data_IF_611668992859
#
_entry.id   IF_611668992859
#
_cell.length_a   1.000
_cell.length_b   1.000
_cell.length_c   1.000
_cell.angle_alpha   90.00
_cell.angle_beta   90.00
_cell.angle_gamma   90.00
#
_symmetry.space_group_name_H-M   'P 1'
#
loop_
_entity.id
_entity.type
_entity.pdbx_description
1 polymer ?
#
# COMPACT_ATOMS: atom_id res chain seq x y z
N UNK A 1 -5.97 -18.95 13.13
CA UNK A 1 -6.74 -18.19 13.71
C UNK A 1 -7.00 -18.54 15.28
N UNK A 2 -6.36 -19.13 15.93
CA UNK A 2 -6.81 -19.87 17.20
C UNK A 2 -7.40 -18.98 18.27
N UNK A 3 -8.43 -19.12 18.41
CA UNK A 3 -9.68 -17.99 19.05
C UNK A 3 -10.13 -16.68 18.97
N UNK A 4 -10.11 -16.60 17.71
CA UNK A 4 -9.77 -15.17 17.54
C UNK A 4 -11.68 -15.52 16.38
N UNK A 5 -12.68 -15.54 17.27
CA UNK A 5 -14.04 -15.23 16.28
C UNK A 5 -13.97 -14.28 15.12
N UNK A 6 -13.21 -12.97 15.49
CA UNK A 6 -13.62 -11.96 14.25
C UNK A 6 -13.04 -12.35 12.84
N UNK A 7 -11.93 -13.27 13.31
CA UNK A 7 -11.37 -14.25 11.46
C UNK A 7 -12.56 -14.78 10.84
N UNK A 8 -13.23 -15.36 11.26
CA UNK A 8 -14.27 -16.40 10.34
C UNK A 8 -14.94 -15.58 8.99
N UNK A 9 -14.65 -16.03 8.41
CA UNK A 9 -14.85 -15.48 6.50
C UNK A 9 -15.75 -14.77 6.52
N UNK A 10 -16.98 -15.19 6.92
CA UNK A 10 -18.32 -14.24 7.01
C UNK A 10 -18.44 -12.73 7.39
N UNK A 11 -17.50 -12.80 8.99
CA UNK A 11 -17.76 -11.79 9.84
C UNK A 11 -16.74 -10.80 9.71
N UNK A 12 -15.44 -10.96 8.37
CA UNK A 12 -14.36 -10.14 7.97
C UNK A 12 -15.49 -9.26 6.33
N UNK A 13 -16.40 -10.48 5.95
CA UNK A 13 -16.78 -10.18 4.49
C UNK A 13 -17.46 -9.12 4.93
N UNK A 14 -18.56 -9.57 6.16
CA UNK A 14 -19.50 -8.32 6.93
C UNK A 14 -18.87 -7.17 7.16
N UNK A 15 -17.62 -6.71 7.48
CA UNK A 15 -17.01 -6.17 8.27
C UNK A 15 -16.53 -4.88 6.76
N UNK A 16 -16.19 -5.41 5.67
CA UNK A 16 -15.90 -4.91 4.68
C UNK A 16 -17.20 -4.11 4.00
N UNK A 17 -18.58 -5.12 3.83
CA UNK A 17 -19.70 -4.33 3.34
C UNK A 17 -19.92 -3.40 4.26
N UNK A 18 -20.41 -3.43 5.93
CA UNK A 18 -20.40 -2.50 6.62
C UNK A 18 -19.28 -0.70 5.96
N UNK A 19 -18.16 -1.25 5.81
CA UNK A 19 -17.39 -0.01 5.01
C UNK A 19 -17.44 0.66 3.80
N UNK A 20 -18.41 -0.50 3.02
CA UNK A 20 -19.07 -0.05 2.30
C UNK A 20 -20.62 0.91 2.13
N UNK A 21 -21.49 0.90 2.64
CA UNK A 21 -22.62 1.06 3.33
C UNK A 21 -22.11 2.26 3.97
N UNK A 22 -20.85 2.76 4.23
CA UNK A 22 -20.29 3.64 5.14
C UNK A 22 -19.48 5.03 4.50
N UNK A 23 -19.44 3.75 3.13
CA UNK A 23 -18.70 4.74 1.88
C UNK A 23 -17.33 5.19 2.53
N UNK A 24 -16.84 4.22 3.18
CA UNK A 24 -15.59 4.36 3.80
C UNK A 24 -14.68 4.06 2.64
N UNK A 25 -13.93 4.43 2.07
CA UNK A 25 -12.10 3.76 1.44
C UNK A 25 -11.42 2.81 2.24
N UNK A 26 -11.69 1.37 1.83
CA UNK A 26 -11.57 0.18 2.36
C UNK A 26 -10.46 -0.32 1.57
N UNK A 27 -9.20 -0.70 2.26
CA UNK A 27 -7.72 -1.78 2.03
C UNK A 27 -7.96 -3.09 2.00
N UNK A 28 -8.25 -3.92 1.31
CA UNK A 28 -8.45 -5.69 1.90
C UNK A 28 -7.50 -6.18 1.10
N UNK A 29 -7.53 -7.08 0.83
CA UNK A 29 -6.44 -8.44 0.30
C UNK A 29 -6.41 -9.79 0.75
N UNK A 30 -5.89 -10.35 0.33
CA UNK A 30 -5.38 -11.97 0.92
C UNK A 30 -4.10 -12.41 1.28
N UNK A 31 -4.13 -13.40 2.40
CA UNK A 31 -2.80 -13.87 2.64
C UNK A 31 -2.49 -14.69 2.07
N UNK A 32 -1.85 -15.20 1.19
CA UNK A 32 -1.54 -16.79 0.55
C UNK A 32 -0.37 -17.55 1.18
N UNK A 33 -0.41 -18.98 0.66
CA UNK A 33 0.58 -19.91 2.11
C UNK A 33 0.28 -20.30 3.43
N UNK A 34 -0.62 -19.83 3.79
CA UNK A 34 -1.43 -20.56 5.56
C UNK A 34 -1.99 -21.64 5.36
N UNK A 35 -1.88 -22.46 4.20
CA UNK A 35 -2.71 -23.63 3.97
C UNK A 35 -3.81 -23.76 3.18
N UNK A 36 -4.40 -22.92 2.29
CA UNK A 36 -5.21 -22.59 1.33
C UNK A 36 -5.34 -22.87 0.07
N UNK A 37 -6.15 -23.57 -0.61
CA UNK A 37 -5.64 -23.88 -2.06
C UNK A 37 -5.98 -23.06 -3.07
N UNK A 38 -5.50 -23.08 -4.38
CA UNK A 38 -5.89 -21.93 -5.37
C UNK A 38 -7.45 -21.68 -5.22
N UNK A 39 -7.86 -22.63 -5.19
CA UNK A 39 -9.60 -22.32 -5.28
C UNK A 39 -9.95 -21.54 -4.69
N UNK A 40 -9.82 -21.73 -3.38
CA UNK A 40 -10.05 -20.80 -2.34
C UNK A 40 -9.33 -19.44 -2.04
N UNK A 41 -8.66 -19.00 -2.92
CA UNK A 41 -8.14 -17.63 -3.18
C UNK A 41 -8.72 -17.21 -4.58
N UNK A 42 -9.32 -17.81 -4.99
CA UNK A 42 -10.05 -17.71 -6.37
C UNK A 42 -11.70 -17.39 -5.64
N UNK A 43 -11.93 -18.09 -4.73
CA UNK A 43 -13.17 -17.79 -4.23
C UNK A 43 -13.20 -16.31 -3.44
N UNK A 44 -11.85 -15.94 -2.84
CA UNK A 44 -11.95 -15.26 -1.61
C UNK A 44 -11.67 -13.66 -2.46
N UNK A 45 -11.02 -13.87 -3.64
CA UNK A 45 -11.12 -12.86 -4.65
C UNK A 45 -12.57 -12.78 -5.29
N UNK A 46 -12.97 -13.33 -5.70
CA UNK A 46 -14.78 -13.44 -6.03
C UNK A 46 -15.28 -12.46 -4.88
N UNK A 47 -15.09 -13.49 -4.14
CA UNK A 47 -16.12 -12.58 -2.67
C UNK A 47 -16.23 -10.85 -2.39
N UNK A 48 -14.23 -10.70 -2.40
CA UNK A 48 -13.79 -9.29 -2.74
C UNK A 48 -14.71 -8.17 -3.77
N UNK A 49 -14.50 -8.77 -4.95
CA UNK A 49 -14.67 -8.40 -6.12
C UNK A 49 -16.36 -8.39 -6.01
N UNK A 50 -17.69 -9.16 -5.60
CA UNK A 50 -18.61 -8.50 -5.77
C UNK A 50 -18.90 -7.26 -4.82
N UNK A 51 -18.06 -7.65 -3.27
CA UNK A 51 -18.61 -6.43 -2.33
C UNK A 51 -17.73 -5.00 -3.86
N UNK A 52 -16.57 -5.14 -4.18
CA UNK A 52 -16.33 -4.02 -4.60
C UNK A 52 -17.36 -3.14 -5.77
N UNK A 53 -17.77 -4.56 -6.46
CA UNK A 53 -18.84 -4.08 -8.07
C UNK A 53 -20.02 -3.18 -7.13
N UNK A 54 -20.56 -3.91 -5.98
CA UNK A 54 -21.86 -3.06 -5.30
C UNK A 54 -21.97 -2.01 -4.46
N UNK A 55 -20.32 -1.65 -3.69
CA UNK A 55 -20.01 -0.37 -3.36
C UNK A 55 -19.25 0.65 -3.96
N UNK A 56 -18.42 0.33 -4.34
CA UNK A 56 -17.13 0.49 -5.30
C UNK A 56 -15.97 1.42 -4.03
N UNK A 57 -16.07 0.66 -2.98
CA UNK A 57 -15.09 1.39 -1.79
C UNK A 57 -13.72 0.76 -1.68
N UNK A 58 -13.60 -0.45 -1.93
CA UNK A 58 -12.19 -1.28 -2.13
C UNK A 58 -11.45 -0.29 -3.14
N UNK A 59 -10.27 0.44 -2.68
CA UNK A 59 -9.27 0.93 -3.12
C UNK A 59 -7.79 0.12 -3.49
N UNK A 60 -7.74 -0.46 -2.77
CA UNK A 60 -7.02 -1.51 -3.28
C UNK A 60 -7.04 -3.12 -2.87
N UNK A 61 -6.60 -4.32 -3.75
CA UNK A 61 -6.22 -5.30 -3.22
C UNK A 61 -5.02 -5.68 -3.25
N UNK A 62 -4.31 -6.34 -1.54
CA UNK A 62 -3.16 -6.64 -0.96
C UNK A 62 -3.06 -8.27 -1.55
N UNK A 63 -2.30 -8.37 -2.29
CA UNK A 63 -1.70 -9.87 -2.36
C UNK A 63 -0.23 -10.11 -1.44
N UNK A 64 -0.75 -10.74 -0.18
CA UNK A 64 0.36 -10.63 0.64
C UNK A 64 0.99 -11.95 0.85
N UNK A 65 2.62 -12.69 0.73
CA UNK A 65 3.19 -14.18 0.97
C UNK A 65 3.39 -14.51 2.16
N UNK A 66 2.24 -15.61 3.19
CA UNK A 66 2.99 -15.96 4.26
C UNK A 66 4.47 -15.82 4.43
N UNK A 67 5.07 -15.27 5.61
CA UNK A 67 6.67 -15.55 5.77
C UNK A 67 6.95 -16.13 7.28
N UNK A 68 6.92 -17.49 7.28
CA UNK A 68 7.42 -18.13 8.88
C UNK A 68 8.31 -17.30 9.91
N UNK A 69 7.68 -17.14 11.27
CA UNK A 69 8.43 -16.37 11.93
C UNK A 69 8.10 -16.87 13.48
N UNK A 70 10.01 -16.84 13.50
CA UNK A 70 10.46 -17.47 15.26
C UNK A 70 9.36 -17.11 16.24
N UNK A 71 9.25 -18.09 17.25
CA UNK A 71 8.08 -17.90 18.29
C UNK A 71 6.67 -18.06 17.99
N UNK A 72 6.43 -18.09 16.12
CA UNK A 72 5.04 -18.40 16.12
C UNK A 72 4.72 -20.18 15.87
N UNK A 73 3.14 -20.17 15.95
CA UNK A 73 2.95 -21.95 15.69
C UNK A 73 3.13 -22.33 14.30
N UNK A 74 3.33 -21.64 13.81
CA UNK A 74 3.60 -21.71 12.15
C UNK A 74 5.36 -21.15 11.59
N UNK A 75 6.33 -21.21 12.85
CA UNK A 75 7.18 -21.12 12.48
C UNK A 75 8.02 -22.50 11.78
N UNK A 76 7.34 -23.23 10.97
CA UNK A 76 8.25 -24.27 10.41
C UNK A 76 7.43 -24.62 8.80
N UNK A 77 5.80 -23.74 9.18
CA UNK A 77 5.53 -24.05 7.28
C UNK A 77 5.77 -23.62 6.75
N UNK A 78 5.50 -24.42 5.40
CA UNK A 78 6.45 -23.87 3.97
C UNK A 78 5.93 -22.69 4.15
N UNK A 79 6.77 -21.71 3.20
CA UNK A 79 6.77 -20.55 2.71
C UNK A 79 5.85 -20.67 0.91
N UNK A 80 4.97 -19.88 0.61
CA UNK A 80 4.60 -20.10 -0.93
C UNK A 80 5.64 -19.75 -1.48
N UNK A 81 5.39 -20.22 -2.99
CA UNK A 81 6.68 -20.31 -3.94
C UNK A 81 6.40 -18.72 -4.49
N UNK A 82 7.61 -18.07 -5.13
CA UNK A 82 7.26 -16.88 -6.19
C UNK A 82 6.26 -17.44 -6.75
N UNK A 83 6.14 -18.64 -7.71
CA UNK A 83 5.65 -19.03 -8.79
C UNK A 83 4.00 -18.86 -8.15
N UNK A 84 3.59 -19.28 -7.10
CA UNK A 84 2.56 -18.88 -6.29
C UNK A 84 1.57 -17.54 -6.29
N UNK A 85 2.95 -16.99 -5.80
CA UNK A 85 2.83 -15.27 -5.29
C UNK A 85 1.95 -14.59 -6.82
N UNK A 86 3.22 -14.79 -8.11
CA UNK A 86 2.61 -14.10 -9.25
C UNK A 86 1.71 -14.76 -9.67
N UNK A 87 1.26 -16.03 -9.83
CA UNK A 87 -0.23 -17.07 -10.12
C UNK A 87 -0.93 -16.12 -9.45
N UNK A 88 -0.77 -15.64 -8.11
CA UNK A 88 -2.11 -14.88 -7.50
C UNK A 88 -2.73 -14.03 -8.12
N UNK A 89 -1.43 -12.68 -8.22
CA UNK A 89 -1.40 -11.68 -8.47
C UNK A 89 -2.13 -11.65 -10.13
N UNK A 90 -1.62 -12.38 -11.20
CA UNK A 90 -2.39 -12.46 -12.52
C UNK A 90 -3.75 -12.84 -12.28
N UNK A 91 -3.86 -14.00 -11.53
CA UNK A 91 -5.57 -14.09 -11.55
C UNK A 91 -6.54 -13.01 -10.68
N UNK A 92 -5.59 -12.11 -10.05
CA UNK A 92 -6.26 -11.64 -8.97
C UNK A 92 -6.60 -9.89 -10.93
N UNK A 93 -5.57 -9.80 -11.00
CA UNK A 93 -5.86 -8.73 -12.12
C UNK A 93 -6.65 -9.67 -13.16
N UNK A 94 -7.05 -10.71 -13.35
CA UNK A 94 -7.77 -10.92 -14.24
C UNK A 94 -9.16 -10.56 -14.03
N UNK A 95 -9.57 -10.93 -12.78
CA UNK A 95 -10.47 -10.87 -11.64
C UNK A 95 -11.13 -9.64 -11.63
N UNK A 96 -9.92 -8.63 -11.23
CA UNK A 96 -10.42 -7.12 -11.01
C UNK A 96 -10.31 -6.43 -12.19
N UNK A 97 -9.57 -6.80 -12.97
CA UNK A 97 -9.56 -5.86 -14.26
C UNK A 97 -7.95 -4.86 -14.24
N UNK A 98 -8.33 -4.19 -15.56
CA UNK A 98 -7.15 -3.41 -15.42
C UNK A 98 -7.18 -2.18 -14.68
N UNK A 99 -7.88 -1.80 -13.88
CA UNK A 99 -8.30 -0.72 -12.96
C UNK A 99 -8.23 -0.80 -11.54
N UNK A 100 -8.04 -1.98 -11.37
CA UNK A 100 -8.20 -2.37 -9.35
C UNK A 100 -6.81 -2.02 -9.22
N UNK A 101 -6.30 -1.64 -8.32
CA UNK A 101 -5.32 -1.12 -7.83
C UNK A 101 -4.79 -2.52 -6.86
N UNK A 102 -3.53 -3.03 -7.59
CA UNK A 102 -3.12 -4.34 -7.01
C UNK A 102 -1.94 -4.24 -6.47
N UNK A 103 -2.11 -4.26 -4.88
CA UNK A 103 -0.67 -4.17 -4.36
C UNK A 103 -0.15 -5.62 -3.86
N UNK A 104 1.21 -5.64 -4.28
CA UNK A 104 2.08 -6.43 -3.37
C UNK A 104 3.40 -5.97 -2.57
N UNK A 105 3.38 -6.13 -1.19
CA UNK A 105 4.93 -5.77 -0.66
C UNK A 105 6.05 -6.10 -1.37
N UNK A 106 6.65 -5.24 -1.09
CA UNK A 106 7.99 -5.12 -1.78
C UNK A 106 9.27 -5.85 -1.19
N UNK A 107 8.89 -6.23 -0.09
CA UNK A 107 10.17 -6.11 0.62
C UNK A 107 10.13 -7.68 1.48
N UNK A 108 8.53 -8.42 0.90
CA UNK A 108 8.91 -9.67 0.88
C UNK A 108 9.23 -10.48 -0.39
N UNK A 109 9.43 -9.50 -1.35
CA UNK A 109 9.71 -10.35 -2.85
C UNK A 109 10.85 -9.48 -2.84
N UNK A 110 12.73 -9.49 -2.75
CA UNK A 110 13.54 -8.82 -2.64
C UNK A 110 14.21 -9.12 -3.99
N UNK A 111 14.66 -8.75 -5.15
CA UNK A 111 14.88 -9.44 -6.32
C UNK A 111 14.19 -10.01 -7.18
N UNK A 112 12.56 -9.28 -6.66
CA UNK A 112 11.34 -10.26 -7.79
C UNK A 112 10.65 -9.24 -8.50
N UNK A 113 11.30 -7.57 -7.61
CA UNK A 113 9.73 -6.81 -8.03
C UNK A 113 9.92 -6.95 -10.09
N UNK A 114 10.30 -7.17 -10.06
CA UNK A 114 10.10 -6.77 -11.93
C UNK A 114 8.88 -8.06 -12.09
N UNK A 115 9.07 -9.58 -11.90
CA UNK A 115 8.31 -10.14 -12.03
C UNK A 115 6.68 -9.87 -11.10
N UNK A 116 6.66 -9.09 -10.46
CA UNK A 116 5.52 -8.82 -9.50
C UNK A 116 4.53 -7.87 -10.48
N UNK A 117 5.31 -6.65 -10.61
CA UNK A 117 5.18 -5.84 -11.66
C UNK A 117 4.08 -6.67 -13.21
N UNK A 118 5.02 -7.50 -13.87
CA UNK A 118 4.56 -8.12 -14.85
C UNK A 118 3.27 -9.23 -14.83
N UNK A 119 3.03 -9.82 -13.26
CA UNK A 119 2.20 -10.51 -13.37
C UNK A 119 0.70 -9.36 -12.90
N UNK A 120 0.96 -7.67 -12.53
CA UNK A 120 0.11 -7.25 -12.47
C UNK A 120 -0.16 -6.44 -11.65
N UNK A 121 0.83 -6.08 -10.30
CA UNK A 121 0.80 -5.38 -9.68
C UNK A 121 0.63 -3.81 -10.19
N UNK A 122 -0.07 -2.51 -9.81
CA UNK A 122 0.37 -1.43 -10.31
C UNK A 122 0.65 -0.14 -8.43
N UNK A 123 0.71 -0.76 -7.73
CA UNK A 123 0.95 -0.17 -6.38
C UNK A 123 1.79 -1.22 -5.59
N UNK A 124 2.92 -0.28 -4.96
CA UNK A 124 3.87 -1.00 -3.64
C UNK A 124 3.75 -0.77 -2.57
N UNK A 125 2.03 0.23 -2.33
CA UNK A 125 1.76 0.47 -0.71
C UNK A 125 2.49 1.35 -0.13
N UNK A 126 2.47 0.90 1.52
CA UNK A 126 2.68 2.04 2.24
C UNK A 126 4.80 1.34 2.46
N UNK A 127 5.64 2.05 1.53
CA UNK A 127 7.11 1.88 1.91
C UNK A 127 7.66 3.08 2.93
N UNK A 128 8.37 2.36 3.76
CA UNK A 128 8.91 3.51 4.48
C UNK A 128 10.39 3.19 4.42
N UNK A 129 11.80 4.01 4.00
CA UNK A 129 12.69 3.45 4.19
C UNK A 129 13.51 3.99 5.57
N UNK A 130 12.88 4.74 6.43
CA UNK A 130 13.35 5.30 7.83
C UNK A 130 12.74 4.43 8.85
N UNK A 131 11.60 3.72 8.59
CA UNK A 131 11.08 2.60 9.81
C UNK A 131 11.42 1.22 9.11
N UNK A 132 11.49 0.17 10.19
CA UNK A 132 11.64 -0.98 10.10
C UNK A 132 9.83 -1.55 9.43
N UNK A 133 10.04 -2.90 9.18
CA UNK A 133 8.46 -3.34 8.57
C UNK A 133 8.08 -4.09 10.02
N UNK A 134 7.13 -3.29 11.13
CA UNK A 134 7.02 -4.03 12.05
C UNK A 134 6.37 -5.26 12.13
N UNK A 135 5.62 -5.77 11.02
CA UNK A 135 5.12 -7.16 10.98
C UNK A 135 6.24 -7.86 10.31
N UNK A 136 7.26 -7.54 9.66
CA UNK A 136 7.85 -8.61 9.21
C UNK A 136 9.54 -7.80 9.00
N UNK A 137 9.72 -7.61 10.43
CA UNK A 137 11.66 -6.80 11.13
C UNK A 137 12.29 -7.96 10.11
N UNK A 138 12.27 -8.68 9.44
CA UNK A 138 13.81 -9.25 8.88
C UNK A 138 13.77 -9.46 7.63
N UNK A 139 12.89 -8.48 6.65
CA UNK A 139 12.13 -8.06 5.66
C UNK A 139 12.69 -6.37 5.25
N UNK A 140 13.75 -6.29 5.43
CA UNK A 140 13.83 -4.74 4.92
C UNK A 140 13.17 -3.99 4.40
N UNK A 141 12.55 -3.04 4.20
CA UNK A 141 12.16 -2.04 2.50
C UNK A 141 13.00 -1.94 1.79
N UNK A 142 13.10 -2.34 0.75
CA UNK A 142 14.03 -1.67 -0.43
C UNK A 142 14.01 -0.23 -0.69
N UNK A 143 15.19 0.42 -0.74
CA UNK A 143 15.25 1.92 -1.39
C UNK A 143 14.26 2.52 -2.11
N UNK A 144 14.01 3.64 -2.26
CA UNK A 144 12.75 4.30 -3.24
C UNK A 144 13.40 4.32 -4.66
N UNK A 145 14.97 4.46 -4.86
CA UNK A 145 15.63 5.07 -5.89
C UNK A 145 15.43 3.33 -6.39
N UNK A 146 16.05 1.91 -5.71
CA UNK A 146 15.75 0.91 -6.37
C UNK A 146 14.58 0.60 -7.03
N UNK A 147 13.05 0.53 -6.29
CA UNK A 147 11.61 0.93 -6.55
C UNK A 147 11.70 1.61 -7.83
N UNK A 148 12.01 2.59 -7.60
CA UNK A 148 11.71 3.55 -8.97
C UNK A 148 12.81 3.09 -10.38
N UNK A 149 13.62 2.25 -10.27
CA UNK A 149 14.47 2.00 -11.31
C UNK A 149 13.83 0.38 -11.42
N UNK A 150 13.01 -0.32 -10.61
CA UNK A 150 12.80 -1.52 -11.11
C UNK A 150 11.32 -1.39 -11.63
N UNK A 151 10.79 -0.37 -11.53
CA UNK A 151 9.28 -0.25 -11.82
C UNK A 151 9.54 0.49 -13.16
N UNK A 152 10.78 1.44 -13.86
CA UNK A 152 11.28 1.80 -14.75
C UNK A 152 11.39 1.02 -16.07
N UNK A 153 12.36 0.09 -14.98
CA UNK A 153 12.71 -0.75 -16.26
C UNK A 153 11.75 -2.54 -16.80
N UNK A 154 10.76 -2.00 -16.29
CA UNK A 154 9.31 -2.92 -16.44
C UNK A 154 8.75 -2.06 -17.11
N UNK A 155 9.15 -1.84 -18.88
CA UNK A 155 8.78 -1.50 -19.80
C UNK A 155 7.83 -3.13 -19.88
N UNK A 156 6.25 -2.92 -19.73
CA UNK A 156 5.53 -3.97 -19.99
C UNK A 156 5.74 -4.60 -21.58
N UNK A 157 4.87 -5.29 -21.04
CA UNK A 157 4.71 -5.93 -23.25
C UNK A 157 4.07 -4.80 -24.27
N UNK A 158 3.64 -4.04 -23.50
CA UNK A 158 2.95 -3.19 -24.28
C UNK A 158 4.25 -1.76 -24.85
N UNK A 159 5.49 -1.87 -24.06
CA UNK A 159 6.50 -1.12 -24.45
C UNK A 159 6.25 0.49 -23.86
N UNK A 160 5.24 0.75 -22.82
CA UNK A 160 4.88 1.80 -21.83
C UNK A 160 6.24 1.73 -21.16
N UNK A 161 6.90 3.13 -20.56
CA UNK A 161 7.47 2.93 -19.19
C UNK A 161 6.25 3.49 -18.28
N UNK A 162 6.67 2.64 -16.98
CA UNK A 162 5.96 2.91 -15.97
C UNK A 162 6.95 3.73 -14.97
N UNK A 163 5.99 4.54 -14.56
CA UNK A 163 6.55 5.40 -13.44
C UNK A 163 5.94 5.45 -11.99
N UNK A 164 6.64 5.23 -11.11
CA UNK A 164 6.73 5.41 -9.47
C UNK A 164 6.65 6.77 -9.33
N UNK A 165 5.01 6.61 -8.81
CA UNK A 165 4.70 7.88 -8.39
C UNK A 165 3.83 8.15 -6.98
N UNK A 166 4.44 9.27 -6.14
CA UNK A 166 3.88 9.03 -4.91
C UNK A 166 2.23 9.66 -4.62
N UNK A 167 1.60 8.90 -3.90
CA UNK A 167 0.15 9.05 -3.33
C UNK A 167 -0.11 9.24 -2.12
N UNK A 168 -1.53 9.60 -1.73
CA UNK A 168 -1.44 9.73 -0.18
C UNK A 168 -2.19 8.92 0.34
N UNK A 169 -2.03 8.20 1.27
CA UNK A 169 -2.95 7.00 1.75
C UNK A 169 -4.42 6.58 1.33
N UNK A 170 -5.11 7.70 1.19
CA UNK A 170 -5.92 7.54 -0.17
C UNK A 170 -6.12 7.95 -1.36
N UNK A 171 -6.73 6.75 -2.43
CA UNK A 171 -5.93 6.23 -3.72
C UNK A 171 -6.26 8.00 -4.16
N UNK A 172 -5.83 8.25 -5.30
CA UNK A 172 -6.49 9.23 -6.64
C UNK A 172 -7.50 9.31 -7.08
N UNK A 173 -8.58 8.48 -7.26
CA UNK A 173 -10.03 8.52 -7.59
C UNK A 173 -10.72 8.76 -6.20
N UNK A 174 -10.59 8.62 -5.34
CA UNK A 174 -11.07 8.75 -4.05
C UNK A 174 -11.00 10.01 -3.70
N UNK A 175 -9.56 10.79 -3.58
CA UNK A 175 -9.19 11.68 -3.32
C UNK A 175 -10.05 13.05 -4.42
N UNK A 176 -9.82 12.67 -5.64
CA UNK A 176 -10.57 13.57 -6.17
C UNK A 176 -11.89 13.24 -6.53
N UNK A 177 -13.22 12.35 -6.12
CA UNK A 177 -14.18 12.01 -6.14
C UNK A 177 -14.46 12.30 -4.15
N UNK A 178 -14.09 13.33 -3.64
CA UNK A 178 -13.47 13.54 -1.99
C UNK A 178 -15.28 13.96 -1.53
N UNK A 179 -16.06 14.32 -2.33
CA UNK A 179 -17.85 14.70 -2.06
C UNK A 179 -18.36 13.48 -1.96
N UNK A 180 -18.04 11.91 -2.10
CA UNK A 180 -18.74 10.99 -2.36
C UNK A 180 -18.00 10.01 -1.12
N UNK A 181 -16.42 9.99 -1.19
CA UNK A 181 -15.57 9.13 -0.16
C UNK A 181 -15.02 9.62 1.40
N UNK A 182 -15.26 11.30 1.37
CA UNK A 182 -14.34 11.99 2.41
C UNK A 182 -15.31 12.80 3.58
N UNK A 183 -15.50 13.16 4.12
CA UNK A 183 -16.06 13.61 5.55
C UNK A 183 -15.37 15.12 5.12
N UNK A 184 -16.60 16.54 5.46
CA UNK A 184 -16.61 17.36 4.73
C UNK A 184 -15.32 18.30 5.17
N UNK A 185 -15.12 17.81 6.77
CA UNK A 185 -13.46 18.81 7.46
C UNK A 185 -12.46 17.88 6.92
N UNK A 186 -12.35 16.73 6.45
CA UNK A 186 -10.86 16.08 6.02
C UNK A 186 -11.04 16.66 4.56
N UNK A 187 -11.62 16.83 3.62
CA UNK A 187 -11.87 17.13 2.22
C UNK A 187 -10.59 18.01 1.98
N UNK A 188 -10.70 19.48 2.54
CA UNK A 188 -9.96 20.25 2.35
C UNK A 188 -8.20 20.04 2.57
N UNK A 189 -8.51 19.28 3.54
CA UNK A 189 -7.15 18.27 3.47
C UNK A 189 -6.33 17.96 2.55
N UNK A 190 -7.61 16.85 2.37
CA UNK A 190 -6.61 16.14 1.16
C UNK A 190 -6.48 16.79 -0.34
N UNK A 191 -7.49 17.90 -0.91
CA UNK A 191 -7.25 18.45 -1.48
C UNK A 191 -5.99 19.53 -1.66
N UNK A 192 -5.42 20.28 -0.57
CA UNK A 192 -4.08 20.34 -0.66
C UNK A 192 -3.00 19.66 -0.66
N UNK A 193 -3.20 18.67 -0.29
CA UNK A 193 -2.19 17.61 -0.25
C UNK A 193 -2.16 16.68 -1.48
N UNK A 194 -3.00 17.10 -2.45
CA UNK A 194 -3.28 16.08 -3.74
C UNK A 194 -2.90 17.10 -4.93
N UNK A 195 -2.56 16.91 -6.23
CA UNK A 195 -2.39 17.66 -7.00
C UNK A 195 -3.85 17.32 -7.65
N UNK A 196 -4.10 17.92 -8.95
CA UNK A 196 -5.54 17.84 -10.30
C UNK A 196 -5.86 16.17 -10.27
N UNK A 197 -4.89 14.98 -10.24
CA UNK A 197 -4.76 13.98 -10.90
C UNK A 197 -5.59 12.92 -9.57
N UNK A 198 -4.99 13.82 -8.29
CA UNK A 198 -5.37 12.95 -6.59
C UNK A 198 -3.85 12.22 -6.06
N UNK A 199 -2.93 12.58 -6.95
CA UNK A 199 -1.47 12.24 -6.26
C UNK A 199 -0.90 12.97 -5.54
N UNK A 200 -0.11 12.81 -4.53
CA UNK A 200 0.42 13.47 -3.96
C UNK A 200 1.59 14.64 -4.40
N UNK A 201 1.15 15.91 -3.76
CA UNK A 201 1.50 16.98 -4.04
C UNK A 201 2.82 17.15 -3.40
N UNK A 202 4.19 17.13 -3.89
CA UNK A 202 5.33 17.16 -3.67
C UNK A 202 5.99 18.29 -3.18
N UNK A 203 5.50 19.88 -3.85
CA UNK A 203 5.86 21.14 -3.67
C UNK A 203 4.86 21.99 -2.50
N UNK A 204 5.19 23.07 -2.24
CA UNK A 204 5.07 23.74 -0.94
C UNK A 204 4.48 25.60 -1.56
N UNK A 205 4.54 25.15 -3.00
CA UNK A 205 4.07 26.28 -4.01
C UNK A 205 2.84 26.28 -4.16
N UNK A 206 1.56 27.29 -3.66
CA UNK A 206 0.07 27.48 -4.69
C UNK A 206 0.26 28.74 -5.41
N UNK A 207 -0.45 28.34 -6.63
CA UNK A 207 -0.67 29.70 -7.19
C UNK A 207 -0.87 30.60 -6.91
N UNK A 208 -1.05 31.62 -7.46
CA UNK A 208 -0.76 32.87 -6.31
C UNK A 208 -0.08 33.48 -5.29
N UNK A 209 0.68 32.64 -4.59
CA UNK A 209 1.83 33.15 -3.89
C UNK A 209 2.93 34.20 -4.74
N UNK A 210 3.37 34.72 -3.63
CA UNK A 210 4.39 35.84 -4.38
C UNK A 210 5.86 35.13 -4.32
N UNK A 211 6.11 33.85 -3.92
CA UNK A 211 7.37 33.28 -3.99
C UNK A 211 7.33 32.41 -5.65
N UNK A 212 8.23 32.72 -6.26
CA UNK A 212 8.33 31.72 -7.42
C UNK A 212 7.97 30.31 -7.43
N UNK A 213 7.70 29.97 -8.44
CA UNK A 213 7.38 28.52 -8.64
C UNK A 213 8.56 27.41 -8.61
N UNK A 214 8.16 26.64 -7.91
CA UNK A 214 9.77 25.39 -7.33
C UNK A 214 10.61 25.04 -9.23
N UNK A 215 11.40 25.36 -9.32
CA UNK A 215 12.14 24.88 -10.18
C UNK A 215 11.81 23.69 -10.86
N UNK A 216 11.63 23.21 -11.83
CA UNK A 216 10.96 22.52 -12.55
C UNK A 216 12.85 21.24 -13.27
N UNK A 217 13.15 20.69 -11.72
CA UNK A 217 14.39 20.11 -12.03
C UNK A 217 13.78 18.96 -12.68
N UNK A 218 14.62 18.26 -13.80
CA UNK A 218 13.96 17.15 -14.33
C UNK A 218 15.24 15.95 -13.33
N UNK A 219 15.28 16.24 -12.14
CA UNK A 219 16.07 15.31 -11.31
C UNK A 219 14.92 14.45 -10.81
N UNK A 220 14.27 13.23 -10.88
CA UNK A 220 13.59 12.78 -9.92
C UNK A 220 13.81 12.15 -8.59
N UNK A 221 15.27 12.45 -8.17
CA UNK A 221 15.79 12.28 -7.05
C UNK A 221 15.81 12.99 -6.18
N UNK A 222 15.32 14.01 -6.73
CA UNK A 222 15.54 15.64 -5.24
C UNK A 222 14.36 15.70 -4.56
N UNK A 223 13.84 14.24 -3.74
CA UNK A 223 13.37 14.05 -1.87
C UNK A 223 13.78 14.81 -1.40
N UNK A 224 13.00 15.63 -1.05
CA UNK A 224 13.48 16.80 -0.04
C UNK A 224 14.55 16.08 1.20
N UNK A 225 15.59 15.71 0.91
CA UNK A 225 16.80 15.45 2.13
C UNK A 225 16.24 16.69 3.50
N UNK A 226 15.94 18.21 3.15
CA UNK A 226 15.92 18.96 4.02
C UNK A 226 14.73 19.15 4.70
N UNK A 227 13.94 18.70 4.41
CA UNK A 227 11.96 18.65 4.95
C UNK A 227 12.51 17.52 6.22
N UNK A 228 12.51 16.23 5.58
CA UNK A 228 12.53 14.75 6.43
C UNK A 228 13.58 15.22 7.63
N UNK A 229 14.87 16.02 7.29
CA UNK A 229 15.60 15.85 8.19
C UNK A 229 15.17 17.03 9.07
N UNK A 230 14.56 17.99 8.86
CA UNK A 230 14.21 19.03 9.88
C UNK A 230 13.18 18.45 10.87
N UNK A 231 12.61 17.60 10.20
CA UNK A 231 11.23 16.73 10.92
C UNK A 231 11.59 15.55 11.83
N UNK A 232 12.67 14.75 11.22
CA UNK A 232 13.24 13.88 12.26
C UNK A 232 13.94 14.49 13.34
N UNK A 233 14.76 15.21 12.58
CA UNK A 233 15.49 16.53 13.79
C UNK A 233 14.69 17.01 15.31
N UNK A 234 13.43 17.25 14.38
CA UNK A 234 12.67 17.81 15.70
C UNK A 234 11.36 16.49 16.60
N UNK A 235 11.64 15.37 15.63
CA UNK A 235 11.37 13.90 16.11
C UNK A 235 11.94 12.91 17.53
N UNK A 236 13.52 13.54 16.57
CA UNK A 236 14.91 13.33 17.70
C UNK A 236 14.97 14.35 19.18
N UNK A 237 14.32 14.36 19.79
CA UNK A 237 14.01 15.24 20.90
C UNK A 237 14.60 13.81 21.67
N UNK A 238 15.76 13.81 22.47
CA UNK A 238 16.53 12.88 23.28
C UNK A 238 15.30 12.75 23.97
N UNK A 239 15.15 11.40 24.00
CA UNK A 239 14.57 11.29 25.34
C UNK A 239 15.37 11.45 26.46
N UNK A 240 14.76 12.31 27.71
CA UNK A 240 15.28 12.78 28.57
C UNK A 240 16.15 11.71 29.65
N UNK A 241 15.31 10.73 30.16
CA UNK A 241 15.96 9.47 30.79
C UNK A 241 14.69 8.43 30.30
N UNK A 242 15.28 7.25 30.82
CA UNK A 242 14.82 5.78 30.45
C UNK A 242 13.32 5.28 31.45
N UNK A 243 13.13 6.34 32.01
CA UNK A 243 12.06 6.43 32.76
C UNK A 243 10.37 7.14 32.51
N UNK A 244 10.56 7.84 30.70
CA UNK A 244 9.21 8.16 30.16
C UNK A 244 8.44 7.81 29.48
N UNK A 245 8.80 6.58 29.08
CA UNK A 245 8.01 5.48 28.48
C UNK A 245 7.12 4.48 28.70
N UNK A 246 7.10 4.23 30.47
CA UNK A 246 6.16 3.89 31.39
C UNK A 246 4.78 4.46 31.62
N UNK A 247 4.74 5.71 30.69
CA UNK A 247 3.46 6.55 31.09
C UNK A 247 2.40 6.63 29.65
N UNK A 248 2.39 5.89 28.62
CA UNK A 248 1.78 5.90 27.72
C UNK A 248 1.42 4.89 27.54
N UNK A 249 0.00 4.49 28.19
CA UNK A 249 -0.99 3.63 28.15
C UNK A 249 -1.87 3.58 26.62
N UNK A 250 -1.77 2.63 26.12
CA UNK A 250 -2.37 2.71 24.77
C UNK A 250 -4.36 2.79 24.70
#
# INVERSE_FOLDING_TARGET
>A
HYGSPDKLPGLRLATIRLAGIEKIPFTSGILIGIGETRLERIEALLALRELHEQYGHLQEIIIQNFRAKAGTKMFNALEPSLEDLIWTIAVARIIFGPKMNLQAPPNLSAGNLAALINAGINDWGGVSPLTPDHVNPEAPWPELQELRKATAECAGRSGVNKLLTERLAIYPDYAVNGEKWLDETLRPKVLRQSDSEGFSRDDSWSPGQESLPPEITNDPCRIKKNRINKEIEKLLVKPKTNTEWSEIEI
#
